data_IF_104641971796
#
_entry.id   IF_104641971796
#
_cell.length_a   1.000
_cell.length_b   1.000
_cell.length_c   1.000
_cell.angle_alpha   90.00
_cell.angle_beta   90.00
_cell.angle_gamma   90.00
#
_symmetry.space_group_name_H-M   'P 1'
#
loop_
_entity.id
_entity.type
_entity.pdbx_description
1 polymer ?
#
# COMPACT_ATOMS: atom_id res chain seq x y z
N UNK A 1 -9.33 -14.94 -25.19
CA UNK A 1 -9.52 -15.21 -23.59
C UNK A 1 -8.32 -14.40 -22.64
N UNK A 2 -7.25 -14.23 -23.45
CA UNK A 2 -5.93 -13.53 -22.60
C UNK A 2 -6.40 -11.79 -22.95
N UNK A 3 -6.51 -11.53 -23.96
CA UNK A 3 -7.02 -10.16 -24.40
C UNK A 3 -7.96 -9.73 -23.48
N UNK A 4 -9.23 -10.17 -23.76
CA UNK A 4 -10.24 -9.42 -22.65
C UNK A 4 -9.57 -9.42 -20.89
N UNK A 5 -9.29 -10.49 -20.61
CA UNK A 5 -8.77 -10.41 -19.35
C UNK A 5 -7.66 -9.05 -19.02
N UNK A 6 -6.99 -8.54 -20.28
CA UNK A 6 -6.39 -7.80 -20.52
C UNK A 6 -6.99 -5.88 -19.87
N UNK A 7 -8.16 -6.01 -20.98
CA UNK A 7 -8.89 -4.52 -21.11
C UNK A 7 -9.60 -4.79 -19.68
N UNK A 8 -9.81 -5.81 -18.84
CA UNK A 8 -10.31 -5.43 -17.60
C UNK A 8 -9.31 -4.43 -16.55
N UNK A 9 -8.05 -4.76 -16.49
CA UNK A 9 -6.90 -4.40 -16.16
C UNK A 9 -6.23 -3.43 -16.50
N UNK A 10 -6.71 -2.81 -17.86
CA UNK A 10 -5.79 -1.39 -18.21
C UNK A 10 -6.61 -0.52 -17.53
N UNK A 11 -5.14 0.56 -17.16
CA UNK A 11 -5.70 2.03 -16.16
C UNK A 11 -5.32 1.80 -14.42
N UNK A 12 -5.14 0.24 -14.24
CA UNK A 12 -5.30 0.61 -12.84
C UNK A 12 -3.48 0.95 -12.34
N UNK A 13 -2.82 1.58 -11.76
CA UNK A 13 -2.05 1.88 -10.98
C UNK A 13 -1.38 0.59 -10.10
N UNK A 14 0.11 0.55 -10.82
CA UNK A 14 0.86 -0.26 -10.06
C UNK A 14 0.87 -0.67 -8.63
N UNK A 15 0.65 0.21 -7.66
CA UNK A 15 0.48 0.75 -6.26
C UNK A 15 -0.76 -0.21 -6.17
N UNK A 16 -2.08 0.45 -6.65
CA UNK A 16 -2.86 -0.32 -6.16
C UNK A 16 -3.03 -1.34 -6.79
N UNK A 17 -2.59 -2.03 -7.87
CA UNK A 17 -2.51 -3.68 -8.20
C UNK A 17 -1.78 -4.52 -7.51
N UNK A 18 -0.59 -3.85 -6.53
CA UNK A 18 0.24 -4.34 -5.70
C UNK A 18 -0.29 -4.99 -4.51
N UNK A 19 -1.55 -3.89 -3.87
CA UNK A 19 -2.14 -3.95 -2.46
C UNK A 19 -3.30 -4.64 -2.92
N UNK A 20 -3.51 -5.03 -4.44
CA UNK A 20 -4.78 -6.18 -4.41
C UNK A 20 -4.51 -7.89 -4.53
N UNK A 21 -3.18 -7.72 -4.78
CA UNK A 21 -2.55 -8.92 -4.81
C UNK A 21 -2.32 -9.08 -3.55
N UNK A 22 -1.56 -7.96 -2.93
CA UNK A 22 -1.39 -8.11 -1.46
C UNK A 22 -2.81 -8.95 -0.44
N UNK A 23 -4.17 -8.21 -0.68
CA UNK A 23 -5.10 -8.82 -0.18
C UNK A 23 -5.71 -10.64 -0.25
N UNK A 24 -4.95 -11.10 -1.79
CA UNK A 24 -5.31 -12.31 -1.71
C UNK A 24 -4.59 -13.33 -1.02
N UNK A 25 -3.45 -12.47 -0.26
CA UNK A 25 -2.51 -13.61 0.63
C UNK A 25 -2.77 -13.08 2.40
N UNK A 26 -3.85 -12.62 2.44
CA UNK A 26 -3.87 -11.70 4.25
C UNK A 26 -3.95 -13.05 5.19
N UNK A 27 -5.06 -13.98 4.87
CA UNK A 27 -5.48 -15.08 5.63
C UNK A 27 -5.63 -16.85 4.93
N UNK A 28 -4.90 -17.30 6.51
CA UNK A 28 -4.34 -18.38 6.22
C UNK A 28 -5.98 -19.32 6.74
N UNK A 29 -6.56 -19.22 7.58
CA UNK A 29 -7.17 -19.90 8.15
C UNK A 29 -8.67 -20.46 7.20
N UNK A 30 -8.91 -19.56 6.61
CA UNK A 30 -10.46 -20.24 5.64
C UNK A 30 -9.24 -20.88 4.34
N UNK A 31 -8.40 -20.64 4.15
CA UNK A 31 -7.79 -21.96 3.17
C UNK A 31 -7.77 -22.99 3.88
N UNK A 32 -7.12 -22.82 4.89
CA UNK A 32 -6.87 -24.41 6.08
C UNK A 32 -8.29 -25.15 6.24
N UNK A 33 -9.37 -24.52 6.76
CA UNK A 33 -11.03 -24.80 7.25
C UNK A 33 -11.35 -25.44 5.32
N UNK A 34 -11.52 -24.90 4.16
CA UNK A 34 -11.52 -25.43 3.22
C UNK A 34 -10.99 -27.02 2.90
N UNK A 35 -9.11 -26.82 3.12
CA UNK A 35 -8.56 -27.77 2.83
C UNK A 35 -9.59 -29.48 3.47
N UNK A 36 -9.57 -28.99 4.90
CA UNK A 36 -9.90 -29.90 5.62
C UNK A 36 -11.37 -31.11 5.55
N UNK A 37 -12.14 -29.30 4.90
CA UNK A 37 -13.82 -29.83 4.82
C UNK A 37 -13.45 -31.09 3.42
N UNK A 38 -12.76 -30.49 2.68
CA UNK A 38 -12.72 -31.36 1.08
C UNK A 38 -11.40 -32.81 1.73
N UNK A 39 -10.88 -32.79 2.46
CA UNK A 39 -10.03 -33.79 2.54
C UNK A 39 -11.59 -34.74 3.84
N UNK A 40 -12.30 -34.27 4.71
CA UNK A 40 -12.99 -35.14 5.58
C UNK A 40 -14.29 -35.29 3.98
N UNK A 41 -15.14 -34.60 3.42
CA UNK A 41 -15.81 -35.12 2.78
C UNK A 41 -15.28 -35.74 1.79
N UNK A 42 -14.42 -35.63 0.97
CA UNK A 42 -13.88 -37.12 0.39
C UNK A 42 -13.54 -38.19 1.07
N UNK A 43 -12.48 -38.23 2.02
CA UNK A 43 -12.68 -39.54 3.15
C UNK A 43 -14.12 -40.47 3.36
N UNK A 44 -15.16 -39.46 3.86
CA UNK A 44 -16.13 -40.08 4.18
C UNK A 44 -16.85 -40.49 2.37
N UNK A 45 -16.37 -40.28 1.97
CA UNK A 45 -17.77 -40.26 0.71
C UNK A 45 -17.00 -41.93 0.13
N UNK A 46 -15.06 -42.19 0.52
CA UNK A 46 -14.42 -43.28 -0.13
C UNK A 46 -15.01 -44.06 0.74
N UNK A 47 -15.30 -44.06 2.35
CA UNK A 47 -15.21 -45.37 3.21
C UNK A 47 -17.00 -45.85 2.58
N UNK A 48 -17.83 -44.83 2.66
CA UNK A 48 -18.73 -45.39 2.20
C UNK A 48 -19.49 -45.89 1.05
N UNK A 49 -18.60 -45.52 0.28
CA UNK A 49 -19.28 -46.26 -1.56
C UNK A 49 -17.89 -47.07 -1.64
N UNK A 50 -17.25 -47.67 -0.68
CA UNK A 50 -15.92 -48.39 -0.86
C UNK A 50 -14.71 -48.10 -2.35
N UNK A 51 -14.95 -46.55 -2.53
CA UNK A 51 -14.23 -46.36 -3.76
C UNK A 51 -13.03 -45.79 -3.47
N UNK A 52 -11.75 -46.61 -3.96
CA UNK A 52 -10.59 -45.97 -3.00
C UNK A 52 -9.87 -44.36 -4.00
N UNK A 53 -10.32 -44.66 -5.27
CA UNK A 53 -10.34 -42.87 -5.88
C UNK A 53 -10.59 -41.99 -4.85
N UNK A 54 -11.57 -42.04 -4.29
CA UNK A 54 -12.07 -40.62 -3.38
C UNK A 54 -10.93 -40.37 -2.25
N UNK A 55 -10.36 -41.41 -2.10
CA UNK A 55 -8.75 -40.91 -1.08
C UNK A 55 -7.80 -40.47 -1.66
N UNK A 56 -7.62 -41.01 -3.03
CA UNK A 56 -6.64 -40.22 -3.77
C UNK A 56 -7.19 -38.77 -4.14
N UNK A 57 -8.23 -38.14 -4.31
CA UNK A 57 -9.13 -36.89 -4.24
C UNK A 57 -8.84 -36.36 -3.11
N UNK A 58 -8.54 -37.05 -1.58
CA UNK A 58 -8.82 -36.65 -0.56
C UNK A 58 -6.87 -36.02 0.25
N UNK A 59 -6.28 -36.72 -0.42
CA UNK A 59 -4.81 -36.66 -0.86
C UNK A 59 -4.70 -35.43 -1.45
N UNK A 60 -5.11 -35.12 -2.32
CA UNK A 60 -4.41 -34.24 -3.78
C UNK A 60 -5.20 -32.88 -2.74
N UNK A 61 -6.27 -33.01 -2.19
CA UNK A 61 -6.84 -32.09 -1.77
C UNK A 61 -5.85 -31.35 -0.41
N UNK A 62 -5.57 -32.31 0.23
CA UNK A 62 -4.56 -31.85 1.28
C UNK A 62 -3.19 -31.31 0.68
N UNK A 63 -2.53 -32.14 -0.23
CA UNK A 63 -1.29 -31.63 -0.76
C UNK A 63 -1.24 -30.42 -1.17
N UNK A 64 -2.52 -29.88 -1.92
CA UNK A 64 -2.67 -28.32 -2.47
C UNK A 64 -2.97 -27.73 -1.34
N UNK A 65 -4.01 -28.21 -0.40
CA UNK A 65 -3.71 -27.02 0.56
C UNK A 65 -2.76 -27.02 1.58
N UNK A 66 -1.93 -28.21 2.04
CA UNK A 66 -0.30 -27.35 2.07
C UNK A 66 0.57 -26.90 1.38
N UNK A 67 0.50 -26.95 0.53
CA UNK A 67 1.22 -26.22 -0.77
C UNK A 67 1.14 -24.32 -0.88
N UNK A 68 -0.68 -23.92 -0.89
CA UNK A 68 -1.38 -22.70 -0.53
C UNK A 68 -1.11 -21.81 0.77
N UNK A 69 -0.96 -22.68 1.81
CA UNK A 69 -0.47 -22.30 2.92
C UNK A 69 1.14 -21.97 3.18
N UNK A 70 1.80 -23.35 2.45
CA UNK A 70 3.03 -22.46 2.55
C UNK A 70 3.63 -21.53 1.71
N UNK A 71 2.78 -21.41 0.59
CA UNK A 71 3.39 -20.04 -0.53
C UNK A 71 2.69 -18.48 0.27
N UNK A 72 2.00 -18.96 0.71
CA UNK A 72 1.44 -17.23 1.71
C UNK A 72 2.44 -16.92 2.67
N UNK A 73 3.01 -18.23 3.56
CA UNK A 73 4.05 -17.57 4.50
C UNK A 73 5.70 -17.20 3.80
N UNK A 74 6.01 -17.69 2.69
CA UNK A 74 6.99 -17.97 1.68
C UNK A 74 6.61 -16.03 1.16
N UNK A 75 5.24 -16.16 0.60
CA UNK A 75 5.00 -14.39 0.05
C UNK A 75 5.49 -13.58 1.20
N UNK A 76 4.60 -13.67 2.57
CA UNK A 76 4.78 -12.40 3.69
C UNK A 76 6.91 -12.53 4.24
N UNK A 77 6.91 -13.45 3.43
CA UNK A 77 9.06 -13.64 4.05
C UNK A 77 9.51 -12.59 2.82
N UNK A 78 9.03 -12.88 1.35
CA UNK A 78 9.40 -11.98 0.50
C UNK A 78 9.16 -10.55 0.26
N UNK A 79 7.79 -9.94 0.68
CA UNK A 79 7.63 -8.97 0.94
C UNK A 79 8.54 -8.13 1.65
N UNK A 80 8.59 -8.43 2.82
CA UNK A 80 9.88 -7.85 3.46
C UNK A 80 11.36 -7.38 3.38
N UNK A 81 11.34 -8.19 2.08
CA UNK A 81 13.08 -7.79 1.59
C UNK A 81 12.72 -6.15 0.48
N UNK A 82 13.58 -5.45 0.59
CA UNK A 82 13.59 -4.12 0.36
C UNK A 82 13.46 -3.64 -1.70
N UNK A 83 13.48 -4.59 -2.03
CA UNK A 83 13.02 -4.85 -3.52
C UNK A 83 11.99 -5.98 -4.15
N UNK A 84 11.07 -5.83 -3.64
CA UNK A 84 9.36 -6.34 -3.56
C UNK A 84 9.12 -5.36 -5.12
N UNK A 85 9.38 -5.54 -6.56
CA UNK A 85 9.19 -5.00 -7.57
C UNK A 85 7.22 -5.73 -8.03
N UNK A 86 6.72 -4.61 -9.44
CA UNK A 86 5.72 -5.70 -9.21
C UNK A 86 5.44 -6.72 -10.13
N UNK A 87 6.74 -7.31 -10.89
CA UNK A 87 7.04 -8.56 -11.60
C UNK A 87 6.97 -9.32 -10.39
N UNK A 88 7.82 -9.38 -9.25
CA UNK A 88 7.88 -10.14 -8.32
C UNK A 88 6.10 -10.36 -7.56
N UNK A 89 5.06 -9.69 -7.48
CA UNK A 89 4.36 -9.83 -7.16
C UNK A 89 3.05 -10.72 -8.22
N UNK A 90 3.51 -10.08 -9.56
CA UNK A 90 2.60 -10.70 -10.51
C UNK A 90 3.00 -12.34 -10.87
N UNK A 91 4.21 -12.57 -10.31
CA UNK A 91 4.60 -13.96 -10.03
C UNK A 91 3.51 -14.94 -9.34
N UNK A 92 4.06 -14.30 -7.72
CA UNK A 92 3.47 -14.76 -6.70
C UNK A 92 1.50 -15.39 -6.57
N UNK A 93 0.20 -14.11 -7.99
CA UNK A 93 -0.51 -13.85 -8.26
C UNK A 93 -0.71 -15.18 -8.88
N UNK A 94 0.01 -15.42 -10.13
CA UNK A 94 0.12 -16.55 -10.94
C UNK A 94 0.36 -17.92 -10.51
N UNK A 95 0.98 -18.33 -9.44
CA UNK A 95 1.23 -19.23 -8.14
C UNK A 95 -0.09 -19.58 -7.32
N UNK A 96 -0.73 -18.24 -7.31
CA UNK A 96 -1.87 -18.47 -6.34
C UNK A 96 -3.09 -18.72 -7.01
N UNK A 97 -3.09 -18.11 -8.41
CA UNK A 97 -4.36 -18.55 -9.18
C UNK A 97 -3.87 -20.22 -9.59
N UNK A 98 -3.09 -20.51 -9.95
CA UNK A 98 -2.93 -21.83 -10.43
C UNK A 98 -3.45 -23.28 -9.30
N UNK A 99 -3.30 -22.79 -7.91
CA UNK A 99 -3.06 -23.55 -6.85
C UNK A 99 -4.57 -22.96 -6.56
N UNK A 100 -5.31 -21.94 -6.87
CA UNK A 100 -6.96 -21.94 -6.69
C UNK A 100 -7.30 -22.88 -7.47
N UNK A 101 -6.78 -23.03 -8.86
CA UNK A 101 -7.73 -23.35 -9.97
C UNK A 101 -7.98 -25.08 -9.67
N UNK A 102 -6.37 -25.40 -9.12
CA UNK A 102 -6.79 -27.00 -9.21
C UNK A 102 -7.42 -27.58 -8.07
N UNK A 103 -7.52 -26.45 -6.87
CA UNK A 103 -7.93 -27.15 -5.92
C UNK A 103 -9.58 -26.60 -5.98
N UNK A 104 -10.04 -25.72 -7.04
CA UNK A 104 -11.50 -25.66 -6.97
C UNK A 104 -11.73 -26.73 -8.82
N UNK A 105 -10.92 -26.97 -8.72
CA UNK A 105 -11.25 -28.25 -10.01
C UNK A 105 -11.53 -29.67 -8.87
N UNK A 106 -10.90 -29.87 -8.32
CA UNK A 106 -10.72 -31.05 -7.41
C UNK A 106 -12.48 -30.89 -6.46
N UNK A 107 -12.51 -30.04 -6.08
CA UNK A 107 -13.97 -29.81 -5.88
C UNK A 107 -15.30 -29.88 -6.81
N UNK A 108 -14.90 -29.70 -7.92
CA UNK A 108 -15.75 -29.58 -8.86
C UNK A 108 -15.83 -31.06 -9.30
N UNK A 109 -14.54 -31.94 -9.36
CA UNK A 109 -14.23 -33.22 -9.44
C UNK A 109 -15.38 -34.35 -8.63
N UNK A 110 -15.17 -33.76 -7.32
CA UNK A 110 -15.96 -34.47 -6.51
C UNK A 110 -17.88 -34.23 -6.53
N UNK A 111 -18.01 -33.34 -6.43
CA UNK A 111 -19.20 -32.86 -7.26
C UNK A 111 -19.63 -33.56 -8.10
N UNK A 112 -19.37 -33.46 -9.41
CA UNK A 112 -19.31 -34.59 -10.36
C UNK A 112 -19.59 -36.25 -9.93
N UNK A 113 -18.07 -36.80 -9.62
CA UNK A 113 -18.61 -37.72 -9.16
C UNK A 113 -19.44 -38.34 -7.82
N UNK A 114 -19.85 -37.76 -7.16
CA UNK A 114 -20.78 -38.02 -6.65
C UNK A 114 -22.50 -37.73 -7.01
N UNK A 115 -22.66 -37.01 -7.88
CA UNK A 115 -23.68 -37.07 -8.95
C UNK A 115 -23.89 -38.62 -9.67
N UNK A 116 -22.61 -38.41 -9.85
CA UNK A 116 -22.57 -40.24 -10.87
C UNK A 116 -23.07 -41.02 -10.11
N UNK A 117 -22.54 -41.12 -8.56
CA UNK A 117 -22.56 -42.23 -7.99
C UNK A 117 -23.95 -42.53 -7.31
N UNK A 118 -24.95 -42.12 -7.08
CA UNK A 118 -26.20 -42.17 -7.07
C UNK A 118 -26.56 -42.25 -5.68
N UNK A 119 -25.82 -41.28 -4.92
CA UNK A 119 -26.10 -41.49 -3.32
C UNK A 119 -26.38 -40.41 -3.02
N UNK A 120 -27.75 -40.06 -2.45
CA UNK A 120 -28.35 -38.84 -1.86
C UNK A 120 -27.65 -38.11 -1.05
N UNK A 121 -27.04 -38.70 -0.02
CA UNK A 121 -26.22 -38.25 1.05
C UNK A 121 -24.54 -37.64 0.92
N UNK A 122 -24.20 -38.83 -0.10
CA UNK A 122 -22.98 -38.06 -0.73
C UNK A 122 -23.30 -36.55 -1.86
N UNK A 123 -24.17 -36.42 -2.37
CA UNK A 123 -24.64 -35.30 -3.17
C UNK A 123 -25.08 -34.07 -2.22
N UNK A 124 -25.36 -34.30 -1.05
CA UNK A 124 -25.89 -33.17 -0.21
C UNK A 124 -24.37 -32.80 0.42
N UNK A 125 -23.90 -33.95 0.92
CA UNK A 125 -22.27 -33.56 1.58
C UNK A 125 -21.45 -32.77 0.38
N UNK A 126 -21.42 -33.31 -0.95
CA UNK A 126 -20.98 -32.35 -1.88
C UNK A 126 -21.54 -30.84 -2.60
N UNK A 127 -22.86 -30.80 -2.17
CA UNK A 127 -23.02 -29.27 -2.69
C UNK A 127 -23.18 -28.55 -1.46
N UNK A 128 -23.02 -29.36 -0.53
CA UNK A 128 -22.76 -27.99 0.44
C UNK A 128 -21.51 -27.59 0.67
N UNK A 129 -20.13 -28.51 -0.16
CA UNK A 129 -19.09 -28.45 -0.20
C UNK A 129 -18.51 -26.95 -1.22
N UNK A 130 -19.42 -27.62 -2.49
CA UNK A 130 -19.20 -26.86 -3.74
C UNK A 130 -20.10 -24.97 -3.38
N UNK A 131 -21.22 -25.11 -2.76
CA UNK A 131 -21.83 -23.62 -2.62
C UNK A 131 -20.67 -22.96 -1.44
N UNK A 132 -20.19 -23.37 -0.27
CA UNK A 132 -19.54 -22.94 0.65
C UNK A 132 -18.41 -22.45 0.12
N UNK A 133 -17.17 -23.54 -1.01
CA UNK A 133 -16.49 -23.21 -1.77
C UNK A 133 -16.13 -21.84 -2.43
N UNK A 134 -17.47 -22.47 -2.84
CA UNK A 134 -17.60 -20.85 -4.27
C UNK A 134 -18.44 -19.52 -3.24
N UNK A 135 -19.08 -19.41 -2.62
CA UNK A 135 -19.33 -18.25 -1.53
C UNK A 135 -17.73 -17.93 -1.05
N UNK A 136 -17.00 -18.72 -0.57
CA UNK A 136 -16.03 -18.34 -0.21
C UNK A 136 -14.79 -17.72 -1.44
N UNK A 137 -14.84 -18.22 -2.40
CA UNK A 137 -14.12 -17.94 -3.65
C UNK A 137 -14.88 -16.00 -4.01
N UNK A 138 -16.08 -15.75 -4.20
CA UNK A 138 -16.87 -14.95 -3.68
C UNK A 138 -16.76 -13.87 -3.11
N UNK A 139 -16.35 -14.03 -1.78
CA UNK A 139 -15.75 -13.04 -0.71
C UNK A 139 -14.62 -12.68 -0.61
N UNK A 140 -13.40 -13.53 -1.23
CA UNK A 140 -12.20 -13.61 -0.89
C UNK A 140 -11.49 -13.28 -2.27
N UNK A 141 -11.97 -13.48 -3.27
CA UNK A 141 -10.83 -13.27 -4.37
C UNK A 141 -11.52 -13.18 -5.34
N UNK A 142 -12.53 -11.97 -4.72
CA UNK A 142 -13.18 -11.30 -6.47
C UNK A 142 -12.54 -10.05 -6.20
N UNK A 143 -11.41 -9.69 -5.71
CA UNK A 143 -10.35 -8.61 -5.56
C UNK A 143 -9.83 -8.99 -7.18
N UNK A 144 -9.80 -10.10 -7.54
CA UNK A 144 -9.16 -11.01 -8.35
C UNK A 144 -9.84 -11.48 -9.37
N UNK A 145 -10.58 -10.82 -10.05
CA UNK A 145 -11.94 -11.38 -10.96
C UNK A 145 -10.86 -11.99 -12.03
N UNK A 146 -10.32 -12.09 -12.68
CA UNK A 146 -8.90 -12.89 -13.58
C UNK A 146 -9.05 -14.53 -12.91
N UNK A 147 -8.78 -14.36 -11.51
CA UNK A 147 -8.84 -15.67 -10.39
C UNK A 147 -10.44 -16.52 -10.19
N UNK A 148 -11.06 -15.33 -9.56
CA UNK A 148 -11.96 -15.94 -9.18
C UNK A 148 -13.12 -16.38 -10.16
N UNK A 149 -13.33 -16.01 -11.31
CA UNK A 149 -14.30 -16.30 -11.92
C UNK A 149 -13.48 -17.91 -12.37
N UNK A 150 -12.97 -18.31 -13.14
CA UNK A 150 -12.42 -19.08 -13.73
C UNK A 150 -12.10 -20.39 -12.92
N UNK A 151 -11.76 -20.40 -11.38
CA UNK A 151 -12.22 -20.66 -9.86
C UNK A 151 -13.53 -21.38 -10.02
N UNK A 152 -14.56 -20.22 -9.95
CA UNK A 152 -15.88 -20.55 -9.59
C UNK A 152 -17.10 -21.59 -10.98
N UNK A 153 -16.47 -21.03 -12.23
CA UNK A 153 -16.34 -22.31 -13.13
C UNK A 153 -15.83 -23.88 -13.09
N UNK A 154 -14.44 -23.60 -12.56
CA UNK A 154 -14.03 -24.97 -12.21
C UNK A 154 -15.04 -26.27 -11.33
N UNK A 155 -15.59 -24.91 -9.74
CA UNK A 155 -16.59 -25.55 -9.11
C UNK A 155 -17.21 -25.64 -9.66
N UNK A 156 -17.87 -25.13 -10.29
CA UNK A 156 -19.75 -25.58 -10.51
C UNK A 156 -19.84 -26.10 -11.52
N UNK A 157 -19.41 -26.22 -13.08
CA UNK A 157 -19.63 -26.52 -14.06
C UNK A 157 -19.50 -27.85 -14.14
N UNK A 158 -18.54 -28.96 -13.70
CA UNK A 158 -18.28 -30.27 -13.73
C UNK A 158 -19.90 -30.57 -12.50
N UNK A 159 -20.08 -30.12 -11.57
CA UNK A 159 -21.04 -30.53 -10.72
C UNK A 159 -23.01 -30.45 -11.76
N UNK A 160 -22.62 -29.06 -12.27
CA UNK A 160 -23.77 -29.33 -12.98
C UNK A 160 -24.08 -30.29 -14.20
N UNK A 161 -23.25 -30.33 -14.95
CA UNK A 161 -22.94 -31.16 -16.13
C UNK A 161 -23.25 -32.55 -15.17
N UNK A 162 -22.43 -33.11 -14.16
CA UNK A 162 -22.79 -34.34 -13.89
C UNK A 162 -24.31 -34.47 -13.48
N UNK A 163 -24.75 -33.34 -12.83
CA UNK A 163 -26.34 -33.66 -12.41
C UNK A 163 -27.36 -33.23 -13.50
N UNK A 164 -26.97 -32.67 -14.58
CA UNK A 164 -28.20 -32.56 -16.11
C UNK A 164 -28.20 -34.22 -16.85
N UNK A 165 -26.42 -34.48 -16.85
CA UNK A 165 -26.41 -35.96 -17.44
C UNK A 165 -27.43 -36.84 -17.08
N UNK A 166 -28.26 -37.29 -15.77
CA UNK A 166 -28.28 -38.09 -15.71
C UNK A 166 -30.30 -38.17 -15.68
N UNK A 167 -30.78 -36.88 -16.62
CA UNK A 167 -31.99 -36.92 -16.88
C UNK A 167 -33.28 -37.33 -15.62
N UNK A 168 -32.77 -36.28 -14.71
CA UNK A 168 -33.79 -36.62 -13.59
C UNK A 168 -33.96 -34.95 -12.99
N UNK A 169 -35.40 -35.15 -13.16
CA UNK A 169 -36.06 -33.15 -12.83
C UNK A 169 -35.57 -32.78 -11.71
N UNK A 170 -35.31 -33.17 -10.13
CA UNK A 170 -34.64 -32.90 -9.66
C UNK A 170 -33.36 -32.23 -9.43
N UNK A 171 -32.46 -33.16 -10.00
CA UNK A 171 -31.09 -32.61 -10.40
C UNK A 171 -30.78 -31.56 -11.57
N UNK A 172 -32.16 -31.41 -12.26
CA UNK A 172 -31.56 -30.69 -13.68
C UNK A 172 -32.52 -29.02 -12.72
N UNK A 173 -33.12 -29.21 -11.85
CA UNK A 173 -33.57 -28.09 -10.50
C UNK A 173 -32.35 -27.35 -10.04
N UNK A 174 -31.30 -28.72 -9.76
CA UNK A 174 -29.90 -28.14 -8.71
C UNK A 174 -29.04 -27.88 -9.91
N UNK A 175 -28.80 -27.84 -10.99
CA UNK A 175 -28.12 -27.27 -11.91
C UNK A 175 -28.74 -26.07 -12.17
N UNK A 176 -29.75 -25.76 -12.22
CA UNK A 176 -30.23 -24.60 -12.48
C UNK A 176 -30.15 -23.60 -11.42
N UNK A 177 -29.91 -23.78 -10.31
CA UNK A 177 -29.80 -22.95 -9.27
C UNK A 177 -28.46 -22.98 -9.13
N UNK A 178 -27.84 -23.67 -9.55
CA UNK A 178 -26.10 -23.78 -9.30
C UNK A 178 -25.81 -23.00 -10.41
N UNK A 179 -26.00 -22.37 -11.66
CA UNK A 179 -26.12 -21.67 -12.90
C UNK A 179 -26.73 -20.50 -12.65
N UNK A 180 -27.62 -20.50 -11.81
CA UNK A 180 -28.15 -19.39 -11.57
C UNK A 180 -27.39 -18.68 -10.30
N UNK A 181 -26.65 -19.10 -9.74
CA UNK A 181 -25.86 -18.93 -8.54
C UNK A 181 -24.75 -18.34 -9.12
N UNK A 182 -23.93 -19.29 -10.14
CA UNK A 182 -22.44 -18.92 -10.86
C UNK A 182 -23.04 -17.44 -11.75
N UNK A 183 -24.22 -17.16 -12.27
CA UNK A 183 -24.65 -16.21 -12.87
C UNK A 183 -24.46 -15.10 -12.24
N UNK A 184 -25.02 -14.83 -10.96
CA UNK A 184 -24.90 -13.80 -9.49
C UNK A 184 -23.19 -13.68 -9.42
N UNK A 185 -22.94 -15.17 -8.86
CA UNK A 185 -21.78 -14.76 -8.52
C UNK A 185 -20.86 -13.64 -9.20
N UNK A 186 -21.08 -13.88 -11.07
CA UNK A 186 -20.30 -12.88 -11.78
C UNK A 186 -20.87 -11.55 -11.46
N UNK A 187 -21.43 -11.32 -11.31
CA UNK A 187 -21.90 -10.01 -11.11
C UNK A 187 -21.32 -9.39 -9.91
N UNK A 188 -21.70 -10.14 -8.57
CA UNK A 188 -21.23 -9.73 -7.65
C UNK A 188 -19.39 -9.66 -7.44
N UNK A 189 -18.61 -9.90 -7.88
CA UNK A 189 -17.09 -10.47 -8.45
C UNK A 189 -16.89 -9.33 -8.34
N UNK A 190 -17.88 -8.58 -9.79
CA UNK A 190 -17.18 -7.54 -10.77
C UNK A 190 -17.26 -6.37 -9.62
N UNK A 191 -19.15 -5.96 -9.13
CA UNK A 191 -19.01 -5.09 -8.07
C UNK A 191 -18.20 -5.00 -6.53
N UNK A 192 -17.47 -6.21 -6.37
CA UNK A 192 -16.81 -6.38 -4.86
C UNK A 192 -15.38 -5.54 -5.34
N UNK A 193 -14.70 -6.25 -6.76
CA UNK A 193 -13.43 -5.70 -7.72
C UNK A 193 -13.35 -4.32 -7.26
N UNK A 194 -14.63 -3.74 -8.44
CA UNK A 194 -14.70 -2.02 -8.29
C UNK A 194 -14.69 -1.53 -7.17
N UNK A 195 -15.49 -1.53 -6.55
CA UNK A 195 -15.44 -0.87 -5.13
C UNK A 195 -13.93 -1.02 -4.18
N UNK A 196 -12.82 -2.50 -4.58
CA UNK A 196 -12.26 -2.53 -3.97
C UNK A 196 -11.11 -1.59 -4.03
N UNK A 197 -11.04 -1.25 -5.74
CA UNK A 197 -10.46 0.07 -6.33
C UNK A 197 -10.73 1.04 -6.12
N UNK A 198 -12.03 1.34 -5.85
CA UNK A 198 -12.57 2.88 -5.31
C UNK A 198 -11.58 2.86 -4.33
N UNK A 199 -12.21 1.91 -3.12
CA UNK A 199 -11.35 2.52 -1.77
C UNK A 199 -9.80 2.31 -1.85
N UNK A 200 -9.37 1.78 -2.43
CA UNK A 200 -7.57 2.10 -2.48
C UNK A 200 -7.53 3.19 -3.04
N UNK A 201 -8.06 3.54 -3.95
CA UNK A 201 -7.68 4.77 -4.88
C UNK A 201 -7.88 6.21 -4.04
N UNK A 202 -9.16 6.07 -3.40
CA UNK A 202 -9.50 7.04 -1.93
C UNK A 202 -8.43 7.39 -1.21
N UNK A 203 -8.22 5.92 -0.59
CA UNK A 203 -7.44 5.70 0.86
C UNK A 203 -5.72 6.72 0.46
N UNK A 204 -5.64 6.31 -0.79
CA UNK A 204 -4.31 6.78 -1.55
C UNK A 204 -4.40 8.14 -1.66
N UNK A 205 -5.28 8.92 -1.95
CA UNK A 205 -5.37 10.41 -2.53
C UNK A 205 -5.64 11.36 -0.91
N UNK A 206 -6.74 10.46 -0.31
CA UNK A 206 -6.66 10.64 1.32
C UNK A 206 -5.52 10.87 1.68
N UNK A 207 -4.23 9.76 1.55
CA UNK A 207 -2.77 9.71 2.25
C UNK A 207 -2.50 10.98 2.08
N UNK A 208 -2.39 11.24 0.24
CA UNK A 208 -1.88 12.16 -0.39
C UNK A 208 -1.69 13.63 0.76
N UNK A 209 -3.51 13.82 -0.03
CA UNK A 209 -3.69 15.02 0.62
C UNK A 209 -3.56 15.37 2.29
N UNK A 210 -3.20 14.64 3.62
CA UNK A 210 -3.20 14.29 4.27
C UNK A 210 -2.01 14.90 4.43
N UNK A 211 -0.95 14.53 3.78
CA UNK A 211 0.40 14.36 3.84
C UNK A 211 1.30 15.50 3.36
N UNK A 212 0.49 16.55 2.39
CA UNK A 212 1.08 17.28 1.43
C UNK A 212 0.24 18.86 2.36
N UNK A 213 1.14 20.03 2.14
CA UNK A 213 0.07 21.50 2.01
C UNK A 213 -0.38 21.67 0.37
N UNK A 214 -1.58 21.69 0.90
CA UNK A 214 -2.45 22.08 -0.23
C UNK A 214 -2.44 23.45 -0.73
N UNK A 215 -1.40 24.16 -0.48
CA UNK A 215 -0.96 25.30 -1.53
C UNK A 215 0.22 24.95 -2.41
N UNK A 216 1.29 24.61 -1.44
CA UNK A 216 2.36 24.38 -2.18
C UNK A 216 2.97 23.11 -2.82
N UNK A 217 2.16 22.46 -2.52
CA UNK A 217 2.37 20.63 -2.64
C UNK A 217 3.23 20.21 -1.96
N UNK A 218 4.30 20.93 -1.48
CA UNK A 218 5.20 20.14 -0.66
C UNK A 218 4.82 19.25 0.82
N UNK A 219 5.84 18.23 0.88
CA UNK A 219 4.67 17.72 2.15
C UNK A 219 4.46 18.66 3.18
N UNK A 220 3.93 18.11 4.02
CA UNK A 220 3.12 18.87 5.38
C UNK A 220 3.80 18.50 7.12
N UNK A 221 3.22 18.96 8.00
CA UNK A 221 3.81 18.66 8.78
C UNK A 221 4.10 16.70 9.47
N UNK A 222 2.72 16.35 8.94
CA UNK A 222 2.63 14.68 9.11
C UNK A 222 3.59 14.16 8.24
N UNK A 223 3.31 14.72 7.05
CA UNK A 223 4.12 13.70 5.88
C UNK A 223 6.05 14.02 6.40
N UNK A 224 6.01 15.52 6.86
CA UNK A 224 7.71 15.54 7.05
C UNK A 224 7.53 14.26 8.35
N UNK A 225 7.38 14.06 9.51
CA UNK A 225 7.45 13.07 10.47
C UNK A 225 7.75 11.51 10.31
N UNK A 226 7.19 11.43 9.28
CA UNK A 226 6.86 10.26 8.39
C UNK A 226 8.21 9.54 7.81
N UNK A 227 8.78 10.82 7.02
CA UNK A 227 9.58 10.93 6.38
C UNK A 227 11.07 10.99 7.27
N UNK A 228 11.38 12.04 7.87
CA UNK A 228 12.19 11.86 9.04
C UNK A 228 12.52 10.79 9.48
N UNK A 229 11.58 10.19 10.08
CA UNK A 229 11.65 8.70 10.81
C UNK A 229 12.75 7.58 10.15
N UNK A 230 12.01 7.57 9.05
CA UNK A 230 12.41 6.69 7.73
C UNK A 230 13.98 7.34 7.29
N UNK A 231 14.21 8.27 7.16
CA UNK A 231 15.71 8.77 6.49
C UNK A 231 16.35 8.91 7.68
N UNK A 232 16.40 9.29 8.57
CA UNK A 232 17.58 8.91 9.94
C UNK A 232 17.34 7.63 10.75
N UNK A 233 16.16 6.60 9.87
CA UNK A 233 16.86 4.95 10.04
C UNK A 233 17.60 4.88 9.86
N UNK A 234 17.64 4.95 7.72
CA UNK A 234 18.32 4.83 7.04
C UNK A 234 20.21 5.31 7.26
N UNK A 235 20.03 6.64 7.94
CA UNK A 235 21.25 7.26 7.95
C UNK A 235 21.92 6.95 9.01
N UNK A 236 21.32 6.35 10.33
CA UNK A 236 21.93 5.23 11.54
C UNK A 236 22.80 4.33 10.67
N UNK A 237 21.93 3.61 9.56
CA UNK A 237 22.45 2.07 9.00
C UNK A 237 23.30 1.89 8.34
N UNK A 238 23.81 3.58 7.72
CA UNK A 238 24.74 4.07 6.73
C UNK A 238 25.85 4.44 7.64
N UNK A 239 26.31 5.05 8.56
CA UNK A 239 27.05 5.46 9.82
C UNK A 239 27.18 7.22 9.01
N UNK A 240 25.73 7.69 8.15
CA UNK A 240 25.60 9.06 7.88
C UNK A 240 25.01 10.03 8.76
N UNK A 241 25.01 11.24 8.75
CA UNK A 241 24.83 12.46 9.50
C UNK A 241 23.35 13.13 8.67
N UNK A 242 22.24 13.37 9.30
CA UNK A 242 21.35 14.10 8.24
C UNK A 242 21.26 15.53 9.17
N UNK A 243 20.88 16.67 8.56
CA UNK A 243 20.49 17.99 8.98
C UNK A 243 18.95 18.60 8.54
N UNK A 244 18.98 19.32 9.72
CA UNK A 244 17.66 19.75 9.29
C UNK A 244 17.49 21.32 9.57
N UNK A 245 16.71 22.05 8.37
CA UNK A 245 17.23 23.18 8.22
C UNK A 245 15.51 23.93 8.47
N UNK A 246 15.54 24.63 9.86
CA UNK A 246 14.19 25.24 9.54
C UNK A 246 14.32 26.50 9.04
N UNK A 247 13.50 27.18 7.68
CA UNK A 247 13.63 28.58 6.92
C UNK A 247 12.20 29.03 7.66
N UNK A 248 12.43 30.60 7.52
CA UNK A 248 11.52 31.52 7.81
C UNK A 248 11.39 32.62 6.82
N UNK A 249 10.53 33.12 6.55
CA UNK A 249 10.82 34.09 5.18
C UNK A 249 10.17 35.55 5.73
N UNK A 250 11.99 35.90 6.32
CA UNK A 250 11.49 37.36 7.04
C UNK A 250 11.31 38.34 6.66
N UNK A 251 10.12 38.99 6.70
CA UNK A 251 8.78 40.32 6.50
C UNK A 251 8.04 39.87 5.70
N UNK A 252 7.28 38.50 5.64
CA UNK A 252 6.08 38.02 4.65
C UNK A 252 4.87 39.00 4.95
N UNK A 253 4.60 39.11 6.35
CA UNK A 253 3.74 39.63 6.74
C UNK A 253 3.30 40.80 6.13
N UNK A 254 4.78 41.53 6.03
CA UNK A 254 4.61 43.11 5.20
C UNK A 254 3.69 42.82 3.44
N UNK A 255 4.53 41.90 3.02
CA UNK A 255 3.85 41.53 2.04
C UNK A 255 2.00 41.35 2.20
N UNK A 256 1.84 40.09 2.77
CA UNK A 256 0.64 40.20 2.50
C UNK A 256 -0.17 41.71 3.22
N UNK A 257 0.00 42.49 3.93
CA UNK A 257 -0.41 43.68 4.59
C UNK A 257 -0.31 44.44 3.39
N UNK A 258 0.54 44.48 2.37
CA UNK A 258 0.52 45.34 1.23
C UNK A 258 -0.19 44.82 0.01
N UNK A 259 0.36 43.80 -0.65
CA UNK A 259 -0.27 42.90 -1.77
C UNK A 259 -1.36 42.20 -1.49
N UNK A 260 -2.32 41.77 -0.26
CA UNK A 260 -3.06 40.98 0.11
C UNK A 260 -2.78 39.14 0.30
N UNK A 261 -3.49 39.00 0.90
CA UNK A 261 -3.25 37.47 0.79
C UNK A 261 -3.21 36.70 -0.49
N UNK A 262 -3.94 36.96 -1.78
CA UNK A 262 -3.45 36.27 -2.98
C UNK A 262 -1.81 36.19 -3.43
N UNK A 263 -1.47 37.31 -3.56
CA UNK A 263 -0.21 37.55 -4.03
C UNK A 263 0.70 37.15 -2.86
N UNK A 264 0.51 37.07 -1.33
CA UNK A 264 1.00 36.41 -0.77
C UNK A 264 1.28 34.65 -0.69
N UNK A 265 0.39 34.11 -1.13
CA UNK A 265 -0.10 32.72 -1.80
C UNK A 265 1.01 32.09 -2.67
N UNK A 266 0.93 33.01 -4.00
CA UNK A 266 1.38 32.98 -4.96
C UNK A 266 3.07 33.44 -4.55
N UNK A 267 3.70 33.86 -3.88
CA UNK A 267 4.98 34.07 -3.12
C UNK A 267 4.89 32.58 -2.42
N UNK A 268 4.42 32.37 -1.73
CA UNK A 268 4.46 30.82 -1.19
C UNK A 268 4.98 29.65 -2.35
N UNK A 269 4.10 29.92 -2.98
CA UNK A 269 4.21 28.82 -3.78
C UNK A 269 5.60 28.49 -4.57
N UNK A 270 5.90 30.41 -5.45
CA UNK A 270 7.25 30.39 -6.11
C UNK A 270 8.23 29.62 -4.98
N UNK A 271 8.44 30.17 -3.24
CA UNK A 271 9.62 29.79 -2.84
C UNK A 271 9.17 28.35 -2.42
N UNK A 272 8.07 27.36 -2.31
CA UNK A 272 8.03 26.31 -2.47
C UNK A 272 8.62 25.55 -3.68
N UNK A 273 8.52 25.85 -5.36
CA UNK A 273 9.50 25.97 -6.17
C UNK A 273 10.99 25.65 -6.15
N UNK A 274 11.20 27.47 -5.57
CA UNK A 274 12.59 27.44 -5.25
C UNK A 274 13.12 26.65 -4.97
N UNK A 275 12.59 26.43 -3.71
CA UNK A 275 13.63 25.38 -2.55
C UNK A 275 13.46 23.73 -3.05
N UNK A 276 12.75 23.49 -4.15
CA UNK A 276 12.41 21.85 -4.02
C UNK A 276 13.27 22.43 -5.61
N UNK A 277 13.76 23.34 -6.77
CA UNK A 277 14.57 23.53 -7.25
C UNK A 277 16.52 23.28 -7.07
N UNK A 278 16.81 23.44 -6.00
CA UNK A 278 17.90 23.44 -5.37
C UNK A 278 18.35 22.14 -4.52
N UNK A 279 16.98 21.39 -4.08
CA UNK A 279 17.48 19.84 -3.48
C UNK A 279 17.96 19.04 -4.46
N UNK A 280 18.82 18.12 -3.76
CA UNK A 280 19.11 17.14 -4.45
C UNK A 280 18.55 15.86 -4.10
N UNK A 281 18.63 14.95 -5.01
CA UNK A 281 17.70 13.82 -5.15
C UNK A 281 18.38 13.02 -3.31
N UNK A 282 16.67 12.34 -2.74
CA UNK A 282 17.04 12.26 -1.23
C UNK A 282 16.19 13.58 0.02
N UNK A 283 17.00 14.89 -0.53
CA UNK A 283 16.79 15.96 0.62
C UNK A 283 15.16 16.53 -0.04
N UNK A 284 14.71 16.65 0.94
CA UNK A 284 13.21 17.28 0.96
C UNK A 284 12.93 18.61 1.33
N UNK A 285 11.93 19.33 0.59
CA UNK A 285 11.58 20.60 1.53
C UNK A 285 9.78 20.16 2.02
N UNK A 286 9.73 20.91 3.00
CA UNK A 286 8.04 20.74 3.75
C UNK A 286 8.23 22.30 4.07
N UNK A 287 6.18 22.54 3.86
CA UNK A 287 5.89 23.50 4.78
C UNK A 287 5.46 23.50 6.10
N UNK A 288 5.38 23.69 7.12
CA UNK A 288 4.77 23.43 8.15
C UNK A 288 3.73 24.28 8.74
N UNK A 289 3.51 25.57 7.69
CA UNK A 289 2.47 26.31 8.30
C UNK A 289 2.86 27.81 8.07
N UNK A 290 1.82 28.81 7.65
CA UNK A 290 2.08 30.21 7.51
C UNK A 290 3.43 30.32 6.44
N UNK A 291 4.27 30.99 6.36
CA UNK A 291 5.54 31.66 6.10
C UNK A 291 7.05 30.64 6.62
N UNK A 292 6.75 29.37 7.19
CA UNK A 292 7.42 28.63 7.83
C UNK A 292 7.94 27.03 6.94
N UNK A 293 9.39 27.23 6.52
CA UNK A 293 9.58 25.69 5.72
C UNK A 293 10.80 24.99 6.73
N UNK A 294 11.03 23.47 6.49
CA UNK A 294 11.96 23.11 6.62
C UNK A 294 12.60 22.24 5.64
N UNK A 295 13.61 22.26 5.84
CA UNK A 295 14.12 21.27 4.91
C UNK A 295 15.29 20.27 5.18
N UNK A 296 14.87 19.19 5.29
CA UNK A 296 15.71 18.44 5.41
C UNK A 296 16.89 17.55 4.28
N UNK A 297 18.12 17.17 4.87
CA UNK A 297 19.25 17.01 4.32
C UNK A 297 19.34 15.78 4.51
N UNK A 298 19.34 14.30 3.60
CA UNK A 298 19.18 13.32 4.07
C UNK A 298 20.91 12.54 4.43
N UNK A 299 21.58 13.34 3.54
CA UNK A 299 22.74 12.48 4.30
C UNK A 299 23.85 13.86 3.99
N UNK A 300 24.34 13.82 4.99
CA UNK A 300 25.45 14.95 5.40
C UNK A 300 26.73 14.60 5.53
N UNK A 301 27.75 14.89 5.07
CA UNK A 301 29.20 14.41 5.37
C UNK A 301 30.32 15.21 6.58
N UNK A 302 29.47 16.81 6.27
CA UNK A 302 30.00 17.57 7.91
C UNK A 302 29.07 18.66 8.04
N UNK A 303 29.90 19.80 8.49
CA UNK A 303 28.70 21.24 9.17
C UNK A 303 29.27 21.57 8.35
N UNK A 304 29.93 21.90 7.04
CA UNK A 304 30.43 22.79 6.30
C UNK A 304 29.18 22.51 5.12
N UNK A 305 29.08 21.77 4.68
CA UNK A 305 27.85 21.03 3.95
C UNK A 305 26.88 21.34 4.14
N UNK A 306 25.92 21.06 5.14
CA UNK A 306 24.78 21.57 5.56
C UNK A 306 24.80 23.13 6.14
N UNK A 307 26.12 23.70 6.33
CA UNK A 307 26.08 25.65 6.09
C UNK A 307 25.88 26.31 4.35
N UNK A 308 26.35 25.09 3.50
CA UNK A 308 26.32 25.86 2.30
C UNK A 308 25.24 25.60 1.88
N UNK A 309 24.43 24.80 2.16
CA UNK A 309 22.63 24.71 1.37
C UNK A 309 22.01 25.25 2.28
N UNK A 310 22.30 25.99 3.93
CA UNK A 310 21.70 27.30 4.21
C UNK A 310 22.25 28.37 3.73
N UNK A 311 23.11 28.53 3.36
CA UNK A 311 23.37 30.02 2.30
C UNK A 311 22.79 29.95 0.74
N UNK A 312 22.60 28.60 0.31
CA UNK A 312 22.12 28.64 -0.70
C UNK A 312 20.97 28.88 -0.89
N UNK A 313 20.09 28.15 0.09
CA UNK A 313 18.43 28.84 1.21
C UNK A 313 18.43 29.86 0.60
N UNK A 314 19.20 30.72 1.52
CA UNK A 314 18.94 32.34 1.91
C UNK A 314 19.32 32.83 0.32
N UNK A 315 20.31 32.82 -0.17
CA UNK A 315 20.57 33.41 -1.64
C UNK A 315 19.82 33.20 -2.52
N UNK A 316 18.87 31.90 -2.49
CA UNK A 316 18.11 31.95 -3.83
C UNK A 316 16.15 32.50 -3.33
N UNK A 317 16.80 32.22 -1.92
CA UNK A 317 15.24 32.77 -1.63
C UNK A 317 15.06 34.43 -1.64
N UNK A 318 16.24 35.00 -1.54
CA UNK A 318 16.60 36.71 -1.58
C UNK A 318 16.55 36.86 -3.02
N UNK A 319 16.47 36.15 -4.13
CA UNK A 319 16.36 36.75 -5.72
C UNK A 319 14.83 37.29 -6.02
N UNK A 320 14.60 38.08 -6.76
CA UNK A 320 13.47 39.06 -6.67
C UNK A 320 12.46 37.68 -7.23
N UNK A 321 11.05 37.83 -6.86
CA UNK A 321 10.04 36.84 -7.13
C UNK A 321 8.86 38.20 -8.54
N UNK A 322 9.09 37.46 -9.15
CA UNK A 322 7.99 38.27 -10.75
C UNK A 322 6.39 37.59 -10.04
N UNK A 323 5.44 38.30 -9.57
CA UNK A 323 4.25 37.77 -9.60
C UNK A 323 3.40 38.73 -9.51
N UNK A 324 2.60 37.94 -10.96
CA UNK A 324 1.05 38.80 -11.47
C UNK A 324 2.20 40.59 -11.49
N UNK A 325 2.96 40.68 -12.59
CA UNK A 325 4.46 41.51 -12.84
C UNK A 325 4.59 42.73 -11.31
N UNK A 326 4.32 41.92 -10.59
CA UNK A 326 5.05 42.55 -9.72
C UNK A 326 6.24 42.26 -8.90
N UNK A 327 7.27 42.45 -8.92
CA UNK A 327 8.97 42.45 -8.30
C UNK A 327 9.05 42.34 -7.15
N UNK A 328 8.84 41.51 -6.39
CA UNK A 328 9.26 41.15 -4.80
C UNK A 328 10.15 40.55 -4.59
N UNK A 329 10.84 40.87 -3.28
CA UNK A 329 12.17 40.90 -2.41
C UNK A 329 12.07 40.32 -1.19
N UNK A 330 12.10 39.12 -0.74
CA UNK A 330 12.35 38.67 0.28
C UNK A 330 12.85 37.78 1.31
N UNK A 331 13.67 38.24 2.36
CA UNK A 331 14.71 37.59 2.92
C UNK A 331 14.08 35.90 3.51
N UNK A 332 15.12 35.64 4.03
CA UNK A 332 14.68 34.05 4.66
C UNK A 332 16.03 34.12 6.00
N UNK A 333 15.80 33.79 6.97
CA UNK A 333 16.27 32.96 8.06
C UNK A 333 16.29 31.68 8.31
N UNK A 334 17.92 31.02 8.21
CA UNK A 334 17.66 29.31 8.78
C UNK A 334 18.68 29.43 9.92
N UNK A 335 18.05 28.51 10.63
CA UNK A 335 18.13 27.34 11.71
C UNK A 335 18.96 26.05 11.24
N UNK A 336 19.85 25.77 11.88
CA UNK A 336 20.85 24.14 11.41
C UNK A 336 20.55 23.48 12.19
N UNK A 337 20.38 22.34 12.52
CA UNK A 337 20.42 21.19 13.60
C UNK A 337 21.38 20.03 12.68
N UNK A 338 21.99 19.55 13.23
CA UNK A 338 22.69 18.32 12.83
C UNK A 338 22.55 17.04 13.59
N UNK A 339 21.91 16.24 12.79
CA UNK A 339 21.30 14.85 14.11
C UNK A 339 23.15 13.80 14.21
N UNK A 340 23.58 13.47 15.09
CA UNK A 340 24.42 12.70 15.44
C UNK A 340 24.44 11.16 15.99
N UNK A 341 24.70 10.22 15.66
CA UNK A 341 24.57 8.88 15.86
C UNK A 341 24.26 8.98 17.59
N UNK A 342 22.96 8.09 17.41
CA UNK A 342 22.36 8.33 18.89
C UNK A 342 21.42 9.33 19.25
N UNK A 343 21.28 10.38 18.17
CA UNK A 343 20.18 11.61 18.53
C UNK A 343 19.11 11.09 18.11
N UNK A 344 17.90 11.72 18.90
CA UNK A 344 16.26 11.01 18.38
C UNK A 344 16.13 12.64 16.97
N UNK A 345 15.65 11.98 16.00
CA UNK A 345 15.51 12.70 14.90
C UNK A 345 14.47 13.65 15.54
N UNK A 346 13.41 13.51 16.43
CA UNK A 346 12.64 13.97 16.79
C UNK A 346 13.16 15.48 17.50
N UNK A 347 14.19 15.53 18.06
CA UNK A 347 14.78 16.68 18.61
C UNK A 347 15.74 17.43 17.56
N UNK A 348 15.64 17.28 17.04
CA UNK A 348 16.60 17.63 15.27
C UNK A 348 15.79 19.29 15.18
N UNK A 349 14.19 18.81 15.33
CA UNK A 349 13.17 20.30 14.85
C UNK A 349 13.37 21.20 15.54
N UNK A 350 12.68 21.06 16.97
CA UNK A 350 13.18 21.75 18.10
C UNK A 350 14.60 22.63 18.21
N UNK A 351 15.65 22.04 17.62
CA UNK A 351 17.12 22.48 17.65
C UNK A 351 17.33 23.22 16.53
N UNK A 352 16.50 23.00 15.30
CA UNK A 352 17.04 23.67 14.70
C UNK A 352 16.07 25.06 14.41
N UNK A 353 14.64 25.23 15.09
CA UNK A 353 13.88 26.20 15.53
C UNK A 353 14.53 27.32 16.58
N UNK A 354 14.96 26.71 17.69
CA UNK A 354 15.89 27.62 18.57
C UNK A 354 17.15 29.04 17.44
N UNK A 355 17.76 27.83 16.91
CA UNK A 355 18.74 28.17 16.08
C UNK A 355 18.24 29.30 14.65
N UNK A 356 17.38 29.17 14.18
CA UNK A 356 16.29 30.14 13.50
C UNK A 356 16.06 31.35 14.22
N UNK A 357 15.28 31.11 15.39
CA UNK A 357 14.95 32.08 16.15
C UNK A 357 16.36 33.20 16.50
N UNK A 358 17.96 32.19 17.31
CA UNK A 358 18.55 32.72 16.80
C UNK A 358 19.08 34.01 15.97
N UNK A 359 18.99 33.68 14.36
CA UNK A 359 18.96 34.07 13.17
C UNK A 359 18.29 35.15 13.50
N UNK A 360 16.88 35.35 13.49
CA UNK A 360 16.09 36.66 13.69
C UNK A 360 16.54 37.75 14.75
N UNK A 361 16.53 37.27 15.79
CA UNK A 361 17.33 37.94 16.89
C UNK A 361 18.30 38.72 16.45
N UNK A 362 19.49 38.42 15.45
CA UNK A 362 20.61 38.59 14.92
C UNK A 362 20.90 39.27 14.26
N UNK A 363 19.54 39.98 13.40
CA UNK A 363 19.54 40.77 12.11
C UNK A 363 19.25 40.50 11.37
N UNK A 364 18.27 39.06 10.69
CA UNK A 364 17.74 38.56 9.81
C UNK A 364 18.87 37.61 9.07
N UNK A 365 18.33 37.66 7.17
CA UNK A 365 19.24 37.16 6.19
C UNK A 365 19.64 36.43 6.53
N UNK A 366 20.13 35.27 7.41
CA UNK A 366 21.38 34.39 8.10
C UNK A 366 21.14 33.02 8.13
N UNK A 367 22.32 32.35 8.38
CA UNK A 367 22.11 31.15 8.84
C UNK A 367 22.96 31.07 10.25
N UNK A 368 22.34 30.49 11.30
CA UNK A 368 22.63 30.27 12.40
C UNK A 368 22.24 28.56 12.97
N UNK A 369 23.27 28.08 13.64
CA UNK A 369 23.26 26.47 13.93
C UNK A 369 23.13 26.50 15.64
N UNK A 370 22.69 25.30 15.85
CA UNK A 370 22.04 24.94 16.94
C UNK A 370 23.57 24.67 17.70
N UNK A 371 23.10 25.17 19.07
CA UNK A 371 24.48 24.98 20.12
C UNK A 371 24.00 23.52 20.03
N UNK A 372 25.54 22.97 20.58
CA UNK A 372 25.21 21.21 20.88
C UNK A 372 24.38 21.07 22.26
N UNK A 373 23.45 20.49 22.32
CA UNK A 373 22.99 19.74 23.74
C UNK A 373 24.00 19.51 24.31
N UNK A 374 24.68 20.49 25.54
CA UNK A 374 25.26 19.91 26.59
C UNK A 374 24.65 18.66 27.58
N UNK A 375 25.06 17.85 27.48
CA UNK A 375 24.55 16.46 28.36
C UNK A 375 24.01 17.22 29.69
N UNK A 376 24.48 18.14 30.37
CA UNK A 376 24.16 18.32 31.38
C UNK A 376 22.42 18.95 31.85
N UNK A 377 22.03 19.65 30.25
CA UNK A 377 20.81 19.89 30.46
C UNK A 377 19.44 18.94 30.49
N UNK A 378 20.28 17.59 30.31
CA UNK A 378 19.23 16.55 29.86
C UNK A 378 19.32 16.09 31.20
N UNK A 379 19.57 16.35 32.34
CA UNK A 379 19.89 15.63 33.92
C UNK A 379 19.26 16.36 34.45
N UNK A 380 18.57 17.99 34.39
CA UNK A 380 17.84 18.61 35.06
C UNK A 380 16.52 18.93 34.87
N UNK A 381 16.03 17.55 33.52
CA UNK A 381 14.39 17.56 33.29
C UNK A 381 13.83 16.13 33.05
N UNK A 382 15.08 15.49 34.27
CA UNK A 382 14.15 13.82 34.78
C UNK A 382 13.84 13.68 36.28
#
# INVERSE_FOLDING_TARGET
MVKFWRSIFVGVPDHVRIELIDMLFQTRVPLSIAGFTLAIVSCHVAISSANPWFYGLSAAGVIVTIFRVATEGVYHRSKGQRSFTIAAAERWERLYAWSSYVFAGLIGLLGAATFWAKNPAHQLLATALVFGYAAGIVCRISVRPGIALPALMLVALPTAFAALARVDSNLAFYAVILIAFLLGSFETVRFIYRQNIEQISLKHEFSTLARHDALTGLANRLGFQERLAIIAARARAVGCLIAVHSVDLDRFKEVNDVHGHPVGDALLQAVASRLSGILRDGDFAVRMGGDEFVVVQSVVGNREEAMLLGRRIIRTLSEPFIIDGLELTVGASVGIAIGREGDDPCDLTPAADRALYASKASGRNRVTFAKPVDAETIARAG
#
